data_IF_098391855993
#
_entry.id   IF_098391855993
#
_cell.length_a   1.000
_cell.length_b   1.000
_cell.length_c   1.000
_cell.angle_alpha   90.00
_cell.angle_beta   90.00
_cell.angle_gamma   90.00
#
_symmetry.space_group_name_H-M   'P 1'
#
loop_
_entity.id
_entity.type
_entity.pdbx_description
1 polymer ?
#
# COMPACT_ATOMS: atom_id res chain seq x y z
N UNK A 1 14.21 -1.65 -20.05
CA UNK A 1 15.01 -1.26 -19.84
C UNK A 1 14.75 -1.36 -18.18
N UNK A 2 15.62 -1.87 -17.21
CA UNK A 2 14.92 -2.02 -15.75
C UNK A 2 14.94 -0.85 -15.19
N UNK A 3 13.67 -0.25 -14.35
CA UNK A 3 13.80 0.89 -13.60
C UNK A 3 13.35 0.17 -12.49
N UNK A 4 14.37 0.69 -11.02
CA UNK A 4 14.38 -0.15 -9.75
C UNK A 4 13.52 1.38 -9.31
N UNK A 5 12.20 0.40 -9.09
CA UNK A 5 11.46 1.54 -7.95
C UNK A 5 11.31 0.76 -6.36
N UNK A 6 11.99 1.59 -5.14
CA UNK A 6 11.12 1.07 -4.20
C UNK A 6 10.66 1.94 -3.08
N UNK A 7 9.40 1.56 -2.73
CA UNK A 7 9.15 1.94 -1.14
C UNK A 7 9.74 2.45 -0.31
N UNK A 8 10.35 2.98 0.12
CA UNK A 8 11.45 3.56 0.89
C UNK A 8 10.59 4.11 2.39
N UNK A 9 11.03 3.27 3.25
CA UNK A 9 10.29 3.22 4.36
C UNK A 9 11.09 3.75 5.63
N UNK A 10 10.98 5.10 5.20
CA UNK A 10 11.67 6.05 6.30
C UNK A 10 11.86 5.57 8.24
N UNK A 11 12.59 5.09 8.70
CA UNK A 11 12.39 5.54 10.47
C UNK A 11 12.34 6.50 10.74
N UNK A 12 11.36 7.39 11.23
CA UNK A 12 11.92 7.94 12.33
C UNK A 12 11.54 7.45 14.03
N UNK A 13 12.53 7.67 13.91
CA UNK A 13 13.42 6.61 15.30
C UNK A 13 12.71 7.70 16.69
N UNK A 14 11.50 6.93 16.95
CA UNK A 14 10.95 7.76 18.25
C UNK A 14 9.75 7.16 18.85
N UNK A 15 9.68 7.22 20.37
CA UNK A 15 8.87 6.65 21.17
C UNK A 15 7.02 6.45 20.68
N UNK A 16 6.66 6.09 20.14
CA UNK A 16 5.40 5.44 20.06
C UNK A 16 4.49 5.08 21.33
N UNK A 17 3.81 5.79 21.56
CA UNK A 17 2.59 5.32 22.62
C UNK A 17 2.18 4.11 22.20
N UNK A 18 1.61 4.08 20.98
CA UNK A 18 0.86 2.40 21.16
C UNK A 18 1.68 1.26 20.44
N UNK A 19 2.97 1.25 20.37
CA UNK A 19 3.61 -0.07 20.69
C UNK A 19 4.85 -0.15 21.09
N UNK A 20 4.85 -0.77 22.67
CA UNK A 20 5.94 -1.61 23.27
C UNK A 20 6.17 -3.02 22.61
N UNK A 21 7.32 -2.50 21.38
CA UNK A 21 8.28 -3.67 21.72
C UNK A 21 9.60 -3.38 20.58
N UNK A 22 11.19 -3.38 21.25
CA UNK A 22 11.82 -3.30 19.99
C UNK A 22 12.08 -4.30 19.03
N UNK A 23 11.48 -3.39 18.08
CA UNK A 23 11.91 -4.46 16.67
C UNK A 23 12.04 -3.89 15.52
N UNK A 24 12.57 -3.40 14.90
CA UNK A 24 12.60 -2.44 13.38
C UNK A 24 11.59 -2.71 12.91
N UNK A 25 10.49 -2.14 13.00
CA UNK A 25 9.62 -2.17 12.01
C UNK A 25 9.50 -0.76 11.21
N UNK A 26 9.44 -0.40 10.19
CA UNK A 26 9.29 0.73 9.32
C UNK A 26 8.26 0.87 9.29
N UNK A 27 7.79 2.14 9.44
CA UNK A 27 6.51 2.83 9.39
C UNK A 27 6.56 4.40 9.23
N UNK A 28 5.33 4.70 8.07
CA UNK A 28 5.62 6.21 7.45
C UNK A 28 4.98 7.29 8.09
N UNK A 29 4.17 6.49 9.20
CA UNK A 29 3.23 7.46 10.27
C UNK A 29 3.58 9.25 10.51
N UNK A 30 5.09 9.12 10.93
CA UNK A 30 5.39 10.70 11.37
C UNK A 30 6.25 11.49 10.20
N UNK A 31 6.09 10.43 9.15
CA UNK A 31 6.96 11.02 8.19
C UNK A 31 6.46 11.72 7.38
N UNK A 32 7.29 12.89 6.79
CA UNK A 32 6.68 13.76 5.50
C UNK A 32 7.37 13.67 3.78
N UNK A 33 8.43 12.70 4.22
CA UNK A 33 9.18 12.30 3.47
C UNK A 33 8.33 11.29 2.34
N UNK A 34 8.73 11.58 1.14
CA UNK A 34 7.46 10.70 -0.27
C UNK A 34 8.35 9.65 -0.15
N UNK A 35 7.38 8.24 -0.05
CA UNK A 35 8.31 7.05 0.37
C UNK A 35 8.26 6.30 -0.98
N UNK A 36 7.48 7.11 -2.12
CA UNK A 36 7.90 5.86 -3.46
C UNK A 36 9.00 6.94 -4.20
N UNK A 37 10.30 6.34 -4.31
CA UNK A 37 11.03 7.09 -5.29
C UNK A 37 11.22 6.45 -6.06
N UNK A 38 11.92 6.84 -7.48
CA UNK A 38 11.97 5.95 -8.78
C UNK A 38 13.62 6.55 -9.29
N UNK A 39 13.75 5.56 -9.64
CA UNK A 39 15.53 5.57 -9.50
C UNK A 39 15.61 5.90 -11.28
N UNK A 40 17.05 6.71 -11.75
CA UNK A 40 17.51 6.09 -12.87
C UNK A 40 17.96 4.90 -12.92
N UNK A 41 19.31 4.66 -14.29
CA UNK A 41 19.93 3.06 -13.57
C UNK A 41 20.97 3.30 -13.43
N UNK A 42 21.58 4.79 -13.21
CA UNK A 42 22.85 5.97 -12.53
C UNK A 42 22.42 5.08 -11.03
N UNK A 43 21.23 5.05 -10.32
CA UNK A 43 20.79 5.44 -9.21
C UNK A 43 20.68 6.81 -8.22
N UNK A 44 20.17 8.18 -9.35
CA UNK A 44 19.81 8.96 -8.97
C UNK A 44 18.32 9.29 -9.07
N UNK A 45 17.93 9.67 -8.00
CA UNK A 45 16.29 9.70 -7.89
C UNK A 45 15.56 11.09 -9.11
N UNK A 46 14.72 10.05 -9.72
CA UNK A 46 14.11 11.06 -10.78
C UNK A 46 12.63 11.40 -10.91
N UNK A 47 12.51 10.82 -9.80
CA UNK A 47 10.81 11.20 -9.09
C UNK A 47 10.73 10.76 -7.98
N UNK A 48 9.67 11.61 -7.02
CA UNK A 48 9.58 10.76 -5.77
C UNK A 48 8.24 11.63 -5.58
N UNK A 49 6.93 11.07 -4.83
CA UNK A 49 5.61 11.12 -4.32
C UNK A 49 4.87 10.53 -3.27
N UNK A 50 3.97 10.53 -2.91
CA UNK A 50 2.91 10.35 -2.00
C UNK A 50 3.59 10.55 -0.35
N UNK A 51 3.87 11.75 -0.52
CA UNK A 51 4.53 11.95 1.13
C UNK A 51 3.07 11.79 1.89
N UNK A 52 3.15 11.59 3.09
CA UNK A 52 2.00 11.88 4.00
C UNK A 52 0.66 10.69 3.40
N UNK A 53 0.80 10.28 2.60
CA UNK A 53 -0.24 9.08 2.38
C UNK A 53 -0.55 7.59 3.07
N UNK A 54 0.92 7.17 3.69
CA UNK A 54 0.82 5.76 4.03
C UNK A 54 1.28 5.42 5.53
N UNK A 55 1.05 4.74 5.98
CA UNK A 55 1.45 3.79 7.25
C UNK A 55 2.53 3.15 7.14
N UNK A 56 1.83 2.03 6.25
CA UNK A 56 3.06 0.85 6.44
C UNK A 56 2.91 0.63 4.71
N UNK A 57 3.48 1.08 3.69
CA UNK A 57 3.48 0.59 2.60
C UNK A 57 3.71 -0.72 2.35
N UNK A 58 3.41 -1.54 2.16
CA UNK A 58 4.11 -3.24 1.83
C UNK A 58 4.69 -3.60 0.72
N UNK A 59 3.51 -3.73 -0.41
CA UNK A 59 3.30 -4.21 -1.54
C UNK A 59 3.94 -2.96 -2.95
N UNK A 60 5.13 -3.34 -3.99
CA UNK A 60 4.41 -2.24 -4.76
C UNK A 60 5.15 -3.32 -6.25
N UNK A 61 3.97 -2.91 -7.50
CA UNK A 61 3.98 -3.14 -8.22
C UNK A 61 3.92 -1.97 -9.77
N UNK A 62 4.52 -2.03 -10.84
CA UNK A 62 4.40 -1.30 -12.13
C UNK A 62 3.60 -2.32 -13.20
N UNK A 63 2.59 -1.71 -13.40
CA UNK A 63 1.33 -1.94 -14.77
C UNK A 63 2.26 -1.70 -15.67
N UNK A 64 1.47 -2.19 -17.17
CA UNK A 64 2.13 -2.46 -18.39
C UNK A 64 2.11 -0.73 -19.12
N UNK A 65 1.23 0.08 -18.29
CA UNK A 65 1.21 1.39 -18.79
C UNK A 65 1.83 2.42 -17.73
N UNK A 66 2.80 1.42 -16.95
CA UNK A 66 4.02 1.87 -16.18
C UNK A 66 3.52 2.85 -15.07
N UNK A 67 1.93 2.64 -14.50
CA UNK A 67 1.17 3.24 -13.51
C UNK A 67 1.87 2.18 -12.39
N UNK A 68 2.04 2.99 -11.14
CA UNK A 68 2.45 2.57 -9.96
C UNK A 68 1.50 2.33 -8.81
N UNK A 69 1.22 0.81 -8.69
CA UNK A 69 0.65 0.07 -7.81
C UNK A 69 0.99 0.02 -6.22
N UNK A 70 0.74 0.39 -5.40
CA UNK A 70 1.17 0.04 -3.93
C UNK A 70 -0.07 -0.45 -3.04
N UNK A 71 0.27 -1.32 -1.90
CA UNK A 71 -0.72 -1.73 -0.49
C UNK A 71 -0.50 -0.91 0.18
N UNK A 72 -1.02 -0.76 1.18
CA UNK A 72 -1.17 -0.14 2.32
C UNK A 72 -1.83 -1.04 3.52
N UNK A 73 -0.62 -1.66 4.08
CA UNK A 73 -1.06 -2.76 5.10
C UNK A 73 -1.21 -2.02 6.47
N UNK A 74 -1.35 -1.26 7.06
CA UNK A 74 -1.82 -0.37 8.02
C UNK A 74 -2.62 -0.68 9.10
N UNK A 75 -2.61 -1.01 10.24
CA UNK A 75 -3.93 -0.95 11.01
C UNK A 75 -5.39 -0.31 10.80
N UNK A 76 -5.38 0.84 10.38
CA UNK A 76 -6.49 1.88 10.75
C UNK A 76 -6.29 2.66 11.66
N UNK A 77 -5.02 2.98 12.75
CA UNK A 77 -5.32 3.38 13.62
C UNK A 77 -4.30 5.10 12.84
N UNK A 78 -3.25 5.04 12.46
CA UNK A 78 -2.62 5.90 12.33
C UNK A 78 -3.13 6.91 10.76
N UNK A 79 -3.65 8.21 11.19
CA UNK A 79 -3.70 9.16 11.04
C UNK A 79 -2.66 10.12 9.92
N UNK A 80 -1.33 9.42 9.39
CA UNK A 80 -0.53 10.52 8.47
C UNK A 80 -1.11 11.53 7.98
N UNK A 81 -1.15 12.66 8.11
CA UNK A 81 -1.14 13.92 7.68
C UNK A 81 -0.61 15.48 7.71
N UNK A 82 -0.33 16.01 6.95
CA UNK A 82 -0.13 17.82 6.81
C UNK A 82 -1.05 18.09 7.79
N UNK A 83 -1.28 19.79 8.38
CA UNK A 83 -1.96 20.45 9.42
C UNK A 83 -3.56 20.63 8.39
N UNK A 84 -4.65 19.63 9.25
CA UNK A 84 -5.82 19.63 9.27
C UNK A 84 -6.32 18.48 9.64
N UNK A 85 -7.80 17.92 9.88
CA UNK A 85 -8.24 16.57 10.40
C UNK A 85 -7.36 15.25 9.88
N UNK A 86 -6.98 14.55 10.77
CA UNK A 86 -6.31 13.53 10.44
C UNK A 86 -7.19 12.68 9.99
N UNK A 87 -7.23 11.69 8.70
CA UNK A 87 -7.75 10.34 8.33
C UNK A 87 -7.29 9.06 8.42
N UNK A 88 -7.97 8.60 9.05
CA UNK A 88 -7.40 7.21 8.85
C UNK A 88 -6.90 6.67 7.50
N UNK A 89 -5.57 5.58 7.63
CA UNK A 89 -5.00 5.44 6.17
C UNK A 89 -4.97 3.50 6.95
N UNK A 90 -4.66 2.88 6.13
CA UNK A 90 -4.61 1.18 6.50
C UNK A 90 -5.22 0.83 5.26
N UNK A 91 -5.43 -0.93 5.39
CA UNK A 91 -6.68 -1.78 4.17
C UNK A 91 -6.92 -1.52 3.17
N UNK A 92 -5.79 -0.66 2.70
CA UNK A 92 -6.09 -0.03 0.85
C UNK A 92 -4.65 -0.55 -0.02
N UNK A 93 -5.25 -0.33 -1.35
CA UNK A 93 -4.24 -0.18 -2.16
C UNK A 93 -4.45 0.91 -3.25
N UNK A 94 -3.43 1.49 -3.42
CA UNK A 94 -3.32 2.76 -4.28
C UNK A 94 -2.96 2.57 -5.93
N UNK A 95 -3.17 2.92 -6.92
CA UNK A 95 -2.27 3.31 -8.18
C UNK A 95 -2.26 4.92 -8.42
N UNK A 96 -0.63 4.84 -8.69
CA UNK A 96 -0.59 6.31 -9.38
C UNK A 96 0.13 6.14 -10.74
N UNK A 97 -0.32 7.02 -11.60
CA UNK A 97 0.27 7.63 -13.08
C UNK A 97 1.94 7.34 -12.80
N UNK A 98 2.39 7.11 -14.13
CA UNK A 98 4.19 7.33 -14.21
C UNK A 98 4.76 8.60 -13.27
N UNK A 99 4.17 9.61 -13.27
CA UNK A 99 4.30 10.77 -12.73
C UNK A 99 3.20 11.59 -11.39
N UNK A 100 3.40 10.44 -10.88
CA UNK A 100 2.97 10.01 -9.45
C UNK A 100 1.16 10.87 -8.64
N UNK A 101 0.94 11.32 -9.83
CA UNK A 101 -0.88 11.59 -9.81
C UNK A 101 -1.72 10.01 -9.28
N UNK A 102 -2.23 10.50 -7.85
CA UNK A 102 -3.54 8.96 -7.96
C UNK A 102 -4.43 8.97 -8.77
N UNK A 103 -4.62 7.46 -8.93
CA UNK A 103 -5.50 6.87 -10.30
C UNK A 103 -6.94 6.79 -9.59
N UNK A 104 -6.73 5.83 -8.73
CA UNK A 104 -7.40 4.71 -8.01
C UNK A 104 -7.24 4.42 -6.59
N UNK A 105 -7.80 4.40 -5.66
CA UNK A 105 -8.15 3.78 -4.38
C UNK A 105 -9.07 2.64 -4.05
N UNK A 106 -8.42 1.37 -3.26
CA UNK A 106 -9.13 0.04 -3.09
C UNK A 106 -9.60 -0.16 -1.96
N UNK A 107 -10.19 -0.61 -0.67
CA UNK A 107 -10.39 -0.50 0.22
C UNK A 107 -10.87 0.51 0.61
N UNK A 108 -11.74 0.35 1.93
CA UNK A 108 -11.72 1.86 2.98
C UNK A 108 -10.89 2.00 3.84
N UNK A 109 -10.54 3.28 4.30
CA UNK A 109 -9.26 3.38 4.87
C UNK A 109 -9.13 3.26 6.19
N UNK A 110 -8.67 2.36 6.91
CA UNK A 110 -8.76 2.12 8.52
C UNK A 110 -9.53 1.37 8.83
N UNK A 111 -10.62 0.36 7.50
CA UNK A 111 -11.70 -0.45 7.69
C UNK A 111 -11.13 -1.58 7.77
N UNK A 112 -10.81 -2.48 8.34
CA UNK A 112 -10.74 -4.24 7.87
C UNK A 112 -11.35 -4.32 7.42
N UNK A 113 -11.54 -5.76 6.30
CA UNK A 113 -12.52 -6.49 6.20
C UNK A 113 -12.82 -7.65 4.88
N UNK A 114 -13.41 -8.27 5.04
CA UNK A 114 -13.15 -9.43 4.06
C UNK A 114 -14.56 -9.70 2.83
N UNK A 115 -15.43 -8.45 2.99
CA UNK A 115 -15.85 -8.96 1.86
C UNK A 115 -15.63 -8.09 0.59
N UNK A 116 -16.11 -7.86 -0.68
CA UNK A 116 -16.09 -7.18 -1.59
C UNK A 116 -15.00 -5.98 -1.79
N UNK A 117 -15.41 -4.94 -0.97
CA UNK A 117 -14.93 -3.71 -0.80
C UNK A 117 -13.84 -3.57 0.03
N UNK A 118 -13.61 -4.47 1.49
CA UNK A 118 -12.74 -4.28 2.49
C UNK A 118 -11.55 -4.85 2.01
N UNK A 119 -10.54 -4.75 2.55
CA UNK A 119 -9.29 -5.19 2.43
C UNK A 119 -8.73 -6.17 4.15
N UNK A 120 -8.03 -6.89 4.81
CA UNK A 120 -7.14 -6.96 6.12
C UNK A 120 -5.74 -6.90 5.89
N UNK A 121 -5.07 -5.96 5.50
CA UNK A 121 -3.70 -5.80 5.36
C UNK A 121 -3.09 -6.44 4.16
N UNK A 122 -3.56 -5.63 2.84
CA UNK A 122 -3.04 -6.07 1.78
C UNK A 122 -1.28 -5.76 1.70
N UNK A 123 -1.23 -7.55 1.51
CA UNK A 123 0.14 -7.74 1.31
C UNK A 123 1.25 -6.86 0.23
N UNK A 124 0.60 -7.39 -0.89
CA UNK A 124 0.97 -7.16 -2.59
C UNK A 124 0.19 -6.99 -4.03
N UNK A 125 0.47 -6.27 -4.72
CA UNK A 125 -0.77 -6.36 -5.88
C UNK A 125 0.25 -6.83 -6.91
N UNK A 126 -0.72 -6.87 -7.83
CA UNK A 126 -0.28 -7.78 -9.43
C UNK A 126 -1.32 -6.81 -10.28
N UNK A 127 -1.13 -6.66 -11.79
CA UNK A 127 -2.06 -6.78 -12.82
C UNK A 127 -1.44 -7.64 -13.84
N UNK A 128 -2.68 -8.45 -14.77
CA UNK A 128 -2.84 -9.35 -15.73
C UNK A 128 -2.71 -8.30 -16.59
N UNK A 129 -1.92 -9.12 -18.29
CA UNK A 129 -2.50 -8.27 -19.56
C UNK A 129 -3.89 -7.28 -20.44
N UNK A 130 -4.89 -8.18 -19.11
CA UNK A 130 -6.22 -7.67 -19.53
C UNK A 130 -6.43 -6.22 -18.77
N UNK A 131 -5.59 -5.80 -17.83
CA UNK A 131 -5.63 -5.11 -16.49
C UNK A 131 -6.43 -5.53 -14.91
N UNK A 132 -7.00 -6.80 -14.93
CA UNK A 132 -7.24 -7.52 -13.55
C UNK A 132 -6.19 -7.32 -12.46
N UNK A 133 -7.08 -6.83 -11.81
CA UNK A 133 -6.49 -6.99 -10.44
C UNK A 133 -6.33 -7.90 -9.20
N UNK A 134 -4.81 -8.49 -8.92
CA UNK A 134 -5.17 -9.41 -7.78
C UNK A 134 -4.06 -8.79 -6.64
N UNK A 135 -4.93 -8.71 -5.28
CA UNK A 135 -4.34 -8.28 -4.24
C UNK A 135 -4.15 -9.62 -3.53
N UNK A 136 -3.27 -9.45 -2.77
CA UNK A 136 -2.70 -10.75 -1.64
C UNK A 136 -3.39 -9.96 -0.48
N UNK A 137 -4.21 -10.58 0.20
CA UNK A 137 -5.06 -10.02 1.92
C UNK A 137 -4.66 -10.66 2.80
N UNK A 138 -4.15 -10.46 3.70
CA UNK A 138 -4.22 -10.80 5.11
C UNK A 138 -2.64 -10.85 5.73
N UNK A 139 -1.86 -9.74 5.77
CA UNK A 139 -0.63 -10.00 6.24
C UNK A 139 -0.40 -9.64 7.97
N UNK A 140 -1.36 -9.97 8.66
CA UNK A 140 -1.15 -10.44 10.42
C UNK A 140 -1.45 -11.60 10.31
N UNK A 141 -0.85 -12.19 12.05
CA UNK A 141 -1.46 -12.90 12.62
C UNK A 141 -3.21 -13.52 12.41
N UNK A 142 -4.26 -12.92 12.66
CA UNK A 142 -5.46 -13.65 12.35
C UNK A 142 -5.77 -12.74 10.94
N UNK A 143 -4.88 -12.92 9.92
CA UNK A 143 -5.52 -12.41 8.54
C UNK A 143 -6.44 -12.94 7.89
N UNK A 144 -6.96 -12.85 6.54
CA UNK A 144 -8.51 -13.46 6.18
C UNK A 144 -7.48 -14.19 4.60
N UNK A 145 -6.36 -14.03 4.62
CA UNK A 145 -5.52 -15.04 3.48
C UNK A 145 -6.11 -15.52 2.55
N UNK A 146 -6.23 -14.41 2.11
CA UNK A 146 -6.98 -14.64 0.32
C UNK A 146 -6.40 -14.08 -0.41
N UNK A 147 -6.74 -14.33 -2.29
CA UNK A 147 -6.38 -13.52 -3.30
C UNK A 147 -7.65 -12.84 -3.61
N UNK A 148 -7.66 -11.64 -4.02
CA UNK A 148 -8.79 -10.81 -4.29
C UNK A 148 -8.72 -10.52 -6.01
N UNK A 149 -9.23 -10.65 -6.98
CA UNK A 149 -9.33 -10.90 -8.29
C UNK A 149 -10.13 -9.77 -8.05
N UNK A 150 -9.70 -8.50 -8.90
CA UNK A 150 -10.98 -7.66 -9.16
C UNK A 150 -10.13 -7.07 -10.79
N UNK A 151 -11.52 -6.35 -11.63
CA UNK A 151 -11.46 -5.78 -12.44
C UNK A 151 -10.26 -5.11 -12.69
N UNK A 152 -10.40 -4.37 -13.78
CA UNK A 152 -9.51 -3.30 -14.29
C UNK A 152 -9.75 -2.05 -13.57
N UNK A 153 -11.43 -1.91 -13.68
CA UNK A 153 -11.93 -0.45 -12.91
C UNK A 153 -12.02 -0.66 -11.25
N UNK A 154 -11.27 -1.38 -10.60
CA UNK A 154 -11.53 -1.92 -8.99
C UNK A 154 -12.88 -2.63 -8.55
N UNK A 155 -13.74 -3.12 -9.91
CA UNK A 155 -14.89 -4.25 -9.24
C UNK A 155 -14.79 -5.43 -9.08
N UNK A 156 -15.23 -5.97 -7.75
CA UNK A 156 -14.84 -6.95 -7.71
C UNK A 156 -15.49 -8.33 -8.18
N UNK A 157 -14.53 -9.16 -8.67
CA UNK A 157 -14.87 -10.25 -9.52
C UNK A 157 -15.01 -11.74 -8.07
N UNK A 158 -13.91 -11.83 -7.52
CA UNK A 158 -14.05 -12.71 -6.60
C UNK A 158 -12.56 -12.97 -5.61
N UNK A 159 -12.96 -13.82 -4.63
CA UNK A 159 -11.75 -14.20 -3.95
C UNK A 159 -11.38 -15.87 -3.46
N UNK A 160 -10.35 -15.86 -3.24
CA UNK A 160 -10.45 -17.51 -2.96
C UNK A 160 -8.59 -17.79 -1.95
N UNK A 161 -8.99 -19.06 -1.11
CA UNK A 161 -7.79 -18.55 0.27
C UNK A 161 -8.63 -18.24 0.92
N UNK A 162 -7.88 -19.21 2.06
CA UNK A 162 -8.51 -18.79 3.47
C UNK A 162 -7.72 -19.26 4.90
N UNK A 163 -7.63 -18.62 5.86
CA UNK A 163 -6.83 -19.39 7.16
C UNK A 163 -7.28 -20.46 7.99
N UNK A 164 -9.11 -21.16 7.50
CA UNK A 164 -8.94 -21.86 7.88
C UNK A 164 -9.88 -23.07 7.28
N UNK A 165 -8.68 -23.47 6.03
CA UNK A 165 -8.92 -24.95 5.36
C UNK A 165 -8.08 -26.05 6.14
#
# INVERSE_FOLDING_TARGET
>A
MAMNLQTDVHTQSGPNPYRPVDGLQTYCDNSDLNPILRFDPQGNVVAQFASRMFSWPHGIHIDRDGNVWVTEAGNGQQTPGAPGPAKPVGHQVFTFSPQGRLLMTLGEAGVPGSDASHFNAPSDVITDPNGDIFVVDGHGSNGNNRIVKLSKDGTFIKAFGTTDA
#
